data_IF_988072248929
#
_entry.id   IF_988072248929
#
_cell.length_a   1.000
_cell.length_b   1.000
_cell.length_c   1.000
_cell.angle_alpha   90.00
_cell.angle_beta   90.00
_cell.angle_gamma   90.00
#
_symmetry.space_group_name_H-M   'P 1'
#
loop_
_entity.id
_entity.type
_entity.pdbx_description
1 polymer ?
#
# COMPACT_ATOMS: atom_id res chain seq x y z
N UNK A 1 -23.29 -0.53 15.31
CA UNK A 1 -22.40 -1.05 14.17
C UNK A 1 -21.34 -0.25 13.51
N UNK A 2 -19.98 -0.04 14.03
CA UNK A 2 -18.85 0.92 13.37
C UNK A 2 -18.38 0.54 12.56
N UNK A 3 -18.35 1.01 10.74
CA UNK A 3 -17.98 0.44 9.88
C UNK A 3 -15.99 0.26 10.39
N UNK A 4 -15.67 -0.94 10.09
CA UNK A 4 -14.40 -1.49 10.31
C UNK A 4 -13.60 -1.20 9.41
N UNK A 5 -13.43 -1.59 8.70
CA UNK A 5 -12.78 -1.07 6.85
C UNK A 5 -13.40 -1.65 5.91
N UNK A 6 -12.77 -1.25 4.38
CA UNK A 6 -13.46 -1.33 3.53
C UNK A 6 -12.50 -2.18 2.57
N UNK A 7 -12.83 -3.47 2.29
CA UNK A 7 -12.11 -4.43 1.33
C UNK A 7 -12.71 -4.30 -0.30
N UNK A 8 -12.48 -3.72 -1.34
CA UNK A 8 -13.04 -3.52 -2.57
C UNK A 8 -12.41 -4.04 -3.95
N UNK A 9 -13.00 -5.70 -4.42
CA UNK A 9 -12.30 -6.29 -5.37
C UNK A 9 -12.91 -5.71 -6.49
N UNK A 10 -11.86 -5.31 -7.58
CA UNK A 10 -12.85 -4.22 -8.92
C UNK A 10 -11.50 -4.80 -9.74
N UNK A 11 -11.74 -5.54 -10.81
CA UNK A 11 -11.02 -6.39 -11.89
C UNK A 11 -9.99 -7.15 -11.70
N UNK A 12 -10.85 -8.18 -11.05
CA UNK A 12 -9.66 -9.50 -10.33
C UNK A 12 -9.89 -11.00 -10.57
N UNK A 13 -10.34 -10.92 -12.12
CA UNK A 13 -10.80 -11.68 -12.74
C UNK A 13 -9.92 -12.01 -14.16
N UNK A 14 -9.31 -10.93 -14.38
CA UNK A 14 -8.51 -10.20 -15.87
C UNK A 14 -7.06 -11.31 -15.90
N UNK A 15 -6.89 -11.50 -16.66
CA UNK A 15 -4.95 -12.38 -16.75
C UNK A 15 -4.35 -12.21 -17.99
N UNK A 16 -4.98 -11.17 -18.92
CA UNK A 16 -4.57 -10.64 -20.32
C UNK A 16 -4.74 -9.26 -19.92
N UNK A 17 -2.89 -8.73 -20.49
CA UNK A 17 -2.76 -7.51 -20.72
C UNK A 17 -3.38 -7.52 -22.15
N UNK A 18 -4.07 -6.10 -22.28
CA UNK A 18 -4.43 -5.29 -23.42
C UNK A 18 -3.81 -3.80 -23.69
N UNK A 19 -3.61 -3.50 -25.13
CA UNK A 19 -3.31 -2.56 -26.00
C UNK A 19 -3.37 -0.80 -24.55
N UNK A 20 -4.45 -0.58 -24.06
CA UNK A 20 -4.56 0.83 -23.43
C UNK A 20 -4.30 -0.07 -21.76
N UNK A 21 -3.90 -0.57 -21.48
CA UNK A 21 -3.69 -0.89 -19.81
C UNK A 21 -3.25 0.22 -19.27
N UNK A 22 -3.76 0.81 -18.53
CA UNK A 22 -4.15 1.78 -17.07
C UNK A 22 -2.24 1.58 -16.34
N UNK A 23 -1.46 2.48 -16.65
CA UNK A 23 -0.19 2.36 -15.60
C UNK A 23 -0.61 2.04 -14.22
N UNK A 24 0.69 1.43 -13.82
CA UNK A 24 1.57 0.66 -13.97
C UNK A 24 1.85 -0.29 -15.17
N UNK A 25 0.45 -0.48 -15.92
CA UNK A 25 0.12 -1.05 -17.43
C UNK A 25 0.80 -2.22 -17.10
N UNK A 26 1.02 -3.23 -17.65
CA UNK A 26 1.54 -4.49 -18.40
C UNK A 26 2.52 -4.40 -19.24
N UNK A 27 3.45 -5.69 -19.29
CA UNK A 27 4.86 -5.52 -19.87
C UNK A 27 4.72 -5.46 -21.06
N UNK A 28 3.13 -6.13 -21.15
CA UNK A 28 2.95 -5.44 -23.56
C UNK A 28 1.93 -6.39 -23.58
N UNK A 29 1.35 -6.65 -24.99
CA UNK A 29 -0.33 -6.76 -25.09
C UNK A 29 -0.13 -8.27 -24.84
N UNK A 30 -1.24 -8.95 -24.75
CA UNK A 30 -1.52 -10.10 -24.76
C UNK A 30 -0.72 -11.21 -23.48
N UNK A 31 0.36 -10.43 -22.96
CA UNK A 31 1.18 -10.99 -21.82
C UNK A 31 -0.04 -11.53 -20.41
N UNK A 32 0.36 -12.58 -20.22
CA UNK A 32 -0.34 -13.16 -19.11
C UNK A 32 0.17 -13.55 -17.64
N UNK A 33 -0.68 -12.48 -16.84
CA UNK A 33 -0.16 -12.77 -15.42
C UNK A 33 -1.49 -13.04 -14.41
N UNK A 34 -1.06 -14.18 -14.10
CA UNK A 34 -2.10 -14.90 -13.08
C UNK A 34 -1.75 -14.88 -11.87
N UNK A 35 -0.43 -14.08 -11.36
CA UNK A 35 -0.43 -14.53 -9.61
C UNK A 35 -0.14 -13.04 -8.95
N UNK A 36 0.15 -12.40 -10.12
CA UNK A 36 0.17 -11.00 -9.45
C UNK A 36 -1.24 -10.30 -8.83
N UNK A 37 -1.37 -9.57 -7.87
CA UNK A 37 -2.26 -9.00 -7.64
C UNK A 37 -2.35 -7.71 -6.65
N UNK A 38 -2.73 -6.72 -7.50
CA UNK A 38 -1.96 -5.57 -6.88
C UNK A 38 -2.89 -4.88 -5.42
N UNK A 39 -2.83 -4.13 -4.99
CA UNK A 39 -3.52 -3.43 -3.35
C UNK A 39 -3.38 -2.19 -3.72
N UNK A 40 -4.24 -1.64 -4.13
CA UNK A 40 -4.34 0.00 -3.84
C UNK A 40 -4.90 0.70 -2.80
N UNK A 41 -4.89 1.91 -2.30
CA UNK A 41 -5.12 2.32 -0.94
C UNK A 41 -4.67 3.53 -0.88
N UNK A 42 -5.51 4.25 -0.40
CA UNK A 42 -5.06 6.04 -0.33
C UNK A 42 -3.77 6.32 0.65
N UNK A 43 -3.43 7.45 0.21
CA UNK A 43 -2.15 8.23 0.99
C UNK A 43 -1.03 7.54 0.94
N UNK A 44 -0.26 8.04 1.44
CA UNK A 44 1.49 7.53 1.21
C UNK A 44 1.79 6.65 3.05
N UNK A 45 3.10 6.01 2.49
CA UNK A 45 3.64 5.08 3.82
C UNK A 45 2.92 4.27 5.07
N UNK A 46 2.71 5.72 5.99
CA UNK A 46 1.89 5.50 6.82
C UNK A 46 0.67 5.89 6.99
N UNK A 47 -0.25 5.78 5.98
CA UNK A 47 -1.73 6.10 5.95
C UNK A 47 -1.82 4.37 6.19
N UNK A 48 -3.75 4.99 7.22
CA UNK A 48 -4.29 3.92 7.59
C UNK A 48 -4.68 2.78 6.18
N UNK A 49 -4.86 3.24 5.21
CA UNK A 49 -5.15 2.71 4.28
C UNK A 49 -4.43 1.57 3.39
N UNK A 50 -2.65 1.96 3.28
CA UNK A 50 -1.82 1.02 3.37
C UNK A 50 -0.97 0.03 4.85
N UNK A 51 -1.72 0.76 6.05
CA UNK A 51 -1.55 -0.15 6.54
C UNK A 51 -2.56 -1.46 6.93
N UNK A 52 -4.28 -1.41 6.63
CA UNK A 52 -4.99 -2.30 6.34
C UNK A 52 -4.42 -3.30 4.71
N UNK A 53 -3.76 -2.69 3.84
CA UNK A 53 -3.32 -3.44 2.56
C UNK A 53 -1.97 -4.23 3.37
N UNK A 54 -0.93 -3.93 4.31
CA UNK A 54 0.01 -4.66 4.88
C UNK A 54 -0.77 -5.52 5.87
N UNK A 55 -1.79 -5.35 6.56
CA UNK A 55 -2.56 -6.50 6.96
C UNK A 55 -3.28 -7.12 6.24
N UNK A 56 -3.91 -6.87 4.96
CA UNK A 56 -4.33 -7.98 4.22
C UNK A 56 -3.30 -8.89 3.78
N UNK A 57 -2.07 -8.64 3.49
CA UNK A 57 -0.78 -9.22 2.91
C UNK A 57 -0.30 -10.27 4.02
N UNK A 58 -0.18 -9.86 5.45
CA UNK A 58 0.11 -10.79 6.28
C UNK A 58 -0.76 -11.43 6.26
N UNK A 59 -2.31 -11.17 6.53
CA UNK A 59 -3.65 -12.59 6.83
C UNK A 59 -3.19 -13.72 5.40
N UNK A 60 -2.96 -12.93 4.27
CA UNK A 60 -2.63 -13.62 3.32
C UNK A 60 -1.22 -14.77 3.49
N UNK A 61 -0.39 -13.95 3.90
CA UNK A 61 1.04 -14.64 4.24
C UNK A 61 0.83 -15.81 5.28
N UNK A 62 0.46 -15.61 5.93
CA UNK A 62 0.55 -16.33 7.16
C UNK A 62 -0.48 -17.42 7.18
N UNK A 63 -2.00 -17.33 6.79
CA UNK A 63 -3.13 -17.95 6.40
C UNK A 63 -3.69 -19.02 5.69
N UNK A 64 -2.76 -18.43 4.22
CA UNK A 64 -3.01 -18.89 2.91
C UNK A 64 -2.36 -19.41 2.05
N UNK A 65 -1.08 -19.06 2.30
CA UNK A 65 -0.03 -19.13 1.19
C UNK A 65 0.43 -20.61 1.67
N UNK A 66 0.25 -21.37 2.33
CA UNK A 66 1.45 -22.30 2.55
C UNK A 66 -0.08 -23.50 2.27
N UNK A 67 -1.31 -22.77 1.48
CA UNK A 67 -2.53 -24.08 1.66
C UNK A 67 -2.63 -24.05 0.26
N UNK A 68 -2.71 -22.83 -0.54
CA UNK A 68 -2.59 -22.68 -2.08
C UNK A 68 -1.90 -23.11 -2.61
N UNK A 69 -2.69 -23.95 -3.34
CA UNK A 69 -1.76 -24.50 -4.45
C UNK A 69 -1.31 -23.60 -5.33
N UNK A 70 -1.42 -22.63 -5.92
CA UNK A 70 -0.66 -21.27 -6.52
C UNK A 70 -1.12 -20.43 -5.24
N UNK A 71 0.28 -19.69 -5.32
CA UNK A 71 0.64 -18.58 -4.24
C UNK A 71 0.37 -17.41 -5.22
N UNK A 72 -0.57 -16.43 -4.78
CA UNK A 72 -0.43 -15.36 -5.33
C UNK A 72 0.88 -14.07 -5.01
N UNK A 73 1.21 -13.69 -5.80
CA UNK A 73 2.07 -12.91 -5.21
C UNK A 73 1.24 -10.85 -4.92
N UNK A 74 1.53 -10.72 -3.58
CA UNK A 74 0.80 -9.36 -3.39
C UNK A 74 1.56 -8.03 -3.38
N UNK A 75 1.04 -7.31 -4.09
CA UNK A 75 1.48 -6.02 -4.19
C UNK A 75 1.30 -4.92 -3.69
N UNK A 76 1.63 -4.30 -2.76
CA UNK A 76 1.12 -3.57 -2.38
C UNK A 76 1.52 -1.77 -3.03
N UNK A 77 0.68 -1.62 -3.72
CA UNK A 77 0.74 -0.25 -4.47
C UNK A 77 1.30 0.83 -4.05
N UNK A 78 2.27 1.73 -4.17
CA UNK A 78 2.26 3.55 -4.20
C UNK A 78 1.30 4.21 -4.38
N UNK A 79 0.42 4.19 -5.52
CA UNK A 79 -0.53 5.46 -6.16
C UNK A 79 -1.50 4.86 -4.66
N UNK A 80 -2.70 5.85 -5.08
CA UNK A 80 -4.24 4.81 -4.44
C UNK A 80 -5.02 4.48 -5.34
N UNK A 81 -4.88 4.58 -6.80
CA UNK A 81 -5.07 3.74 -7.76
C UNK A 81 -4.23 3.91 -9.05
N UNK A 82 -4.85 3.42 -10.33
CA UNK A 82 -3.83 3.52 -11.31
C UNK A 82 -4.26 4.88 -12.19
N UNK A 83 -3.43 5.10 -12.66
CA UNK A 83 -3.25 6.37 -13.70
C UNK A 83 -4.41 6.82 -14.17
N UNK A 84 -5.05 8.15 -13.71
CA UNK A 84 -6.38 8.44 -14.29
C UNK A 84 -7.83 7.37 -13.85
N UNK A 85 -7.33 6.16 -13.44
CA UNK A 85 -8.76 5.77 -12.50
C UNK A 85 -8.89 5.86 -11.64
N UNK A 86 -10.04 5.43 -10.88
CA UNK A 86 -10.77 4.85 -9.46
C UNK A 86 -12.00 4.14 -9.31
N UNK A 87 -11.86 3.69 -8.02
CA UNK A 87 -12.92 2.45 -8.03
C UNK A 87 -13.77 2.86 -6.30
N UNK A 88 -14.22 2.11 -5.82
CA UNK A 88 -15.23 2.04 -5.46
C UNK A 88 -14.78 2.47 -3.50
N UNK A 89 -13.54 1.89 -3.36
CA UNK A 89 -12.64 2.55 -2.24
C UNK A 89 -12.88 4.14 -1.74
N UNK A 90 -12.41 4.68 -3.08
CA UNK A 90 -12.27 6.40 -3.08
C UNK A 90 -14.26 6.91 -1.70
N UNK A 91 -15.13 6.92 -2.31
CA UNK A 91 -15.95 7.72 -1.19
C UNK A 91 -15.62 7.07 0.13
N UNK A 92 -15.48 5.40 0.44
CA UNK A 92 -15.18 5.58 2.00
C UNK A 92 -13.82 5.81 2.71
N UNK A 93 -13.03 6.42 2.08
CA UNK A 93 -11.74 7.12 2.65
C UNK A 93 -11.87 8.61 2.74
N UNK A 94 -12.76 8.83 1.64
CA UNK A 94 -13.14 10.32 2.42
C UNK A 94 -14.06 10.32 3.21
N UNK A 95 -14.51 9.66 3.71
CA UNK A 95 -15.56 9.47 4.97
C UNK A 95 -14.72 8.90 5.94
N UNK A 96 -13.36 8.99 5.95
CA UNK A 96 -12.27 8.04 6.75
C UNK A 96 -12.48 6.93 7.27
N UNK A 97 -12.97 5.90 6.53
CA UNK A 97 -13.06 4.81 7.04
C UNK A 97 -11.61 4.31 5.83
N UNK A 98 -11.08 3.05 6.81
CA UNK A 98 -9.88 2.31 6.06
C UNK A 98 -10.41 1.76 4.60
N UNK A 99 -9.58 1.40 3.79
CA UNK A 99 -10.48 1.13 2.29
C UNK A 99 -9.01 0.37 1.84
N UNK A 100 -9.02 -0.31 1.02
CA UNK A 100 -8.13 -0.93 0.18
C UNK A 100 -8.98 -1.21 -1.53
N UNK A 101 -8.47 -1.70 -2.30
CA UNK A 101 -8.85 -2.28 -3.80
C UNK A 101 -7.70 -3.57 -3.87
N UNK A 102 -8.34 -4.15 -4.50
CA UNK A 102 -7.55 -5.56 -5.12
C UNK A 102 -7.67 -5.17 -6.92
N UNK A 103 -6.67 -5.60 -7.30
CA UNK A 103 -7.10 -5.67 -8.79
C UNK A 103 -5.86 -6.52 -9.44
N UNK A 104 -6.12 -7.20 -10.54
CA UNK A 104 -5.50 -7.70 -11.48
C UNK A 104 -4.41 -7.02 -11.54
N UNK A 105 -3.20 -7.82 -11.89
CA UNK A 105 -1.92 -7.13 -12.18
C UNK A 105 -1.54 -6.65 -13.77
N UNK A 106 -2.45 -7.58 -14.35
CA UNK A 106 -2.82 -7.49 -16.09
C UNK A 106 -4.35 -7.08 -16.23
N UNK A 107 -4.11 -5.94 -16.75
CA UNK A 107 -5.90 -5.50 -17.20
C UNK A 107 -5.76 -5.63 -18.73
N UNK A 108 -7.41 -5.84 -19.01
CA UNK A 108 -7.38 -5.59 -21.08
C UNK A 108 -7.66 -4.16 -21.23
N UNK A 109 -7.37 -3.14 -20.47
CA UNK A 109 -7.68 -1.81 -20.71
C UNK A 109 -8.20 -0.81 -19.59
N UNK A 110 -7.64 0.77 -20.54
CA UNK A 110 -8.20 1.39 -19.47
C UNK A 110 -9.91 1.65 -19.46
N UNK A 111 -10.63 0.71 -19.81
CA UNK A 111 -12.36 0.97 -20.00
C UNK A 111 -12.68 2.37 -20.76
N UNK A 112 -12.28 2.94 -21.16
CA UNK A 112 -11.97 4.35 -21.58
C UNK A 112 -11.88 4.36 -23.31
N UNK A 113 -13.10 4.19 -24.57
CA UNK A 113 -12.72 4.40 -25.62
C UNK A 113 -12.56 5.39 -26.29
N UNK A 114 -12.93 6.70 -25.56
CA UNK A 114 -12.87 8.08 -26.14
C UNK A 114 -11.61 8.49 -26.40
N UNK A 115 -11.54 9.17 -27.73
CA UNK A 115 -10.29 9.54 -28.65
C UNK A 115 -9.11 8.57 -28.80
N UNK A 116 -9.62 7.39 -28.66
CA UNK A 116 -8.99 6.48 -29.13
C UNK A 116 -9.57 5.52 -30.48
N UNK A 117 -8.81 5.84 -31.83
CA UNK A 117 -10.13 5.21 -32.80
C UNK A 117 -9.58 3.72 -32.79
N UNK A 118 -10.63 2.74 -33.27
CA UNK A 118 -10.47 1.02 -33.43
C UNK A 118 -10.16 0.71 -31.82
N UNK A 119 -10.58 0.99 -30.66
CA UNK A 119 -10.62 0.54 -29.67
C UNK A 119 -11.23 -0.71 -29.61
N UNK A 120 -9.69 -1.99 -28.82
CA UNK A 120 -10.03 -3.29 -29.22
C UNK A 120 -10.01 -3.99 -27.79
N UNK A 121 -9.65 -3.24 -26.68
CA UNK A 121 -9.59 -3.76 -25.66
C UNK A 121 -11.15 -4.16 -24.66
N UNK A 122 -11.28 -4.74 -23.77
CA UNK A 122 -12.52 -4.90 -23.03
C UNK A 122 -12.98 -4.04 -22.40
N UNK A 123 -14.23 -3.85 -22.38
CA UNK A 123 -14.88 -2.25 -21.66
C UNK A 123 -15.70 -2.89 -20.18
N UNK A 124 -16.17 -2.29 -19.47
CA UNK A 124 -17.72 -2.92 -18.93
C UNK A 124 -18.80 -1.70 -19.29
N UNK A 125 -19.06 -2.46 -20.35
CA UNK A 125 -20.53 -1.98 -21.03
C UNK A 125 -21.45 -2.97 -21.32
N UNK A 126 -22.57 -2.83 -21.33
CA UNK A 126 -24.24 -3.51 -21.99
C UNK A 126 -23.67 -4.25 -23.18
N UNK A 127 -22.66 -3.98 -23.91
CA UNK A 127 -22.18 -4.84 -24.86
C UNK A 127 -21.25 -5.59 -24.74
N UNK A 128 -20.72 -6.19 -23.54
CA UNK A 128 -19.44 -7.16 -23.31
C UNK A 128 -19.45 -8.35 -23.50
N UNK A 129 -19.25 -9.49 -24.50
CA UNK A 129 -19.75 -10.84 -24.14
C UNK A 129 -18.77 -11.45 -23.08
N UNK A 130 -19.01 -12.50 -22.69
CA UNK A 130 -18.79 -13.25 -21.64
C UNK A 130 -17.15 -14.21 -21.72
N UNK A 131 -16.90 -14.23 -23.17
CA UNK A 131 -16.39 -14.68 -23.58
C UNK A 131 -15.91 -15.42 -25.45
N UNK A 132 -15.52 -15.93 -25.83
CA UNK A 132 -15.21 -16.61 -27.05
C UNK A 132 -16.27 -17.71 -27.35
N UNK A 133 -16.73 -17.75 -28.51
CA UNK A 133 -17.57 -19.25 -28.99
C UNK A 133 -17.10 -19.19 -30.16
N UNK A 134 -15.95 -19.84 -30.68
CA UNK A 134 -15.16 -20.62 -31.28
C UNK A 134 -16.09 -21.13 -33.03
N UNK A 135 -16.76 -22.07 -32.26
CA UNK A 135 -17.53 -23.38 -33.57
C UNK A 135 -19.12 -22.64 -33.37
N UNK A 136 -19.78 -21.31 -33.19
CA UNK A 136 -20.93 -21.31 -33.35
C UNK A 136 -22.05 -21.81 -32.83
N UNK A 137 -21.97 -23.31 -32.28
CA UNK A 137 -23.12 -23.19 -31.33
C UNK A 137 -23.81 -22.91 -30.30
N UNK A 138 -22.92 -21.79 -29.68
CA UNK A 138 -23.91 -21.15 -28.82
C UNK A 138 -23.11 -21.36 -27.26
N UNK A 139 -22.35 -22.60 -27.30
CA UNK A 139 -22.19 -22.36 -26.22
C UNK A 139 -20.49 -21.77 -25.83
N UNK A 140 -19.97 -21.17 -25.04
CA UNK A 140 -18.76 -20.36 -25.06
C UNK A 140 -17.47 -21.15 -24.68
N UNK A 141 -16.12 -21.42 -25.55
CA UNK A 141 -14.84 -22.34 -25.39
C UNK A 141 -13.97 -21.29 -24.46
N UNK A 142 -14.39 -20.19 -24.22
CA UNK A 142 -13.35 -19.93 -23.26
C UNK A 142 -13.95 -18.61 -22.85
N UNK A 143 -13.34 -18.01 -21.47
CA UNK A 143 -13.99 -16.96 -20.97
C UNK A 143 -13.09 -15.97 -20.96
N UNK A 144 -13.13 -14.78 -20.75
CA UNK A 144 -12.29 -13.58 -20.72
C UNK A 144 -11.59 -13.30 -19.29
N UNK A 145 -12.29 -14.43 -18.35
CA UNK A 145 -12.01 -14.17 -16.71
C UNK A 145 -11.42 -15.48 -16.63
N UNK A 146 -10.53 -15.52 -15.69
CA UNK A 146 -9.82 -16.71 -15.67
C UNK A 146 -10.35 -17.24 -13.63
N UNK A 147 -11.64 -17.88 -13.88
CA UNK A 147 -12.15 -18.21 -12.72
C UNK A 147 -11.05 -18.87 -11.65
N UNK A 148 -10.38 -19.37 -11.86
CA UNK A 148 -9.14 -19.88 -10.78
C UNK A 148 -8.23 -18.92 -9.94
N UNK A 149 -7.69 -17.83 -10.57
CA UNK A 149 -7.59 -16.49 -10.53
C UNK A 149 -8.63 -15.68 -9.65
N UNK A 150 -9.21 -15.30 -9.87
CA UNK A 150 -10.92 -15.07 -9.67
C UNK A 150 -10.88 -15.75 -8.20
N UNK A 151 -11.10 -17.22 -8.01
CA UNK A 151 -11.51 -17.91 -7.19
C UNK A 151 -10.51 -17.30 -6.20
N UNK A 152 -8.77 -17.39 -5.95
CA UNK A 152 -7.95 -17.27 -5.07
C UNK A 152 -7.88 -15.72 -4.79
N UNK A 153 -7.92 -14.52 -5.50
CA UNK A 153 -8.05 -13.31 -5.34
C UNK A 153 -9.39 -12.95 -4.31
N UNK A 154 -10.49 -13.62 -4.63
CA UNK A 154 -11.71 -13.73 -3.76
C UNK A 154 -11.51 -14.58 -2.31
N UNK A 155 -11.11 -15.30 -1.99
CA UNK A 155 -10.37 -16.31 -0.69
C UNK A 155 -9.39 -15.13 -0.11
N UNK A 156 -8.67 -14.58 -1.17
CA UNK A 156 -7.20 -13.57 -0.51
C UNK A 156 -8.43 -12.44 0.27
N UNK A 157 -9.17 -11.64 -0.54
CA UNK A 157 -9.82 -10.43 0.31
C UNK A 157 -10.90 -11.17 1.24
N UNK A 158 -11.97 -12.14 0.96
CA UNK A 158 -12.27 -13.17 2.12
C UNK A 158 -11.87 -13.01 3.37
N UNK A 159 -10.39 -13.56 3.44
CA UNK A 159 -9.67 -13.66 4.60
C UNK A 159 -9.29 -12.17 5.09
N UNK A 160 -8.76 -11.38 4.97
CA UNK A 160 -8.52 -9.72 5.66
C UNK A 160 -9.79 -9.76 5.62
N UNK A 161 -10.75 -9.51 4.87
CA UNK A 161 -12.31 -9.05 5.64
C UNK A 161 -12.41 -9.63 6.55
N UNK A 162 -12.63 -11.58 6.72
CA UNK A 162 -13.22 -12.20 8.14
C UNK A 162 -11.99 -11.88 9.07
N UNK A 163 -10.84 -11.63 9.09
CA UNK A 163 -9.63 -11.55 10.42
C UNK A 163 -9.96 -10.06 10.61
N UNK A 164 -10.02 -8.99 9.82
CA UNK A 164 -10.38 -7.60 9.87
C UNK A 164 -11.96 -7.70 10.83
N UNK A 165 -12.77 -8.51 10.38
CA UNK A 165 -13.91 -8.28 11.74
C UNK A 165 -14.38 -9.33 12.80
N UNK A 166 -13.39 -10.00 12.94
CA UNK A 166 -13.38 -11.09 14.17
C UNK A 166 -12.24 -10.35 15.12
N UNK A 167 -10.92 -9.52 14.76
CA UNK A 167 -10.12 -9.47 15.23
C UNK A 167 -10.92 -8.59 16.35
N UNK A 168 -9.56 -8.57 17.37
CA UNK A 168 -10.09 -7.76 18.96
C UNK A 168 -9.91 -6.27 18.15
N UNK A 169 -10.24 -5.41 19.55
CA UNK A 169 -9.98 -4.14 19.61
C UNK A 169 -8.85 -4.00 19.70
N UNK A 170 -7.72 -2.91 18.68
CA UNK A 170 -6.57 -2.82 18.53
C UNK A 170 -5.79 -2.24 19.78
N UNK A 171 -4.82 -2.45 20.50
CA UNK A 171 -4.04 -1.60 21.09
C UNK A 171 -4.28 -0.05 20.92
N UNK A 172 -4.55 0.47 22.07
CA UNK A 172 -4.87 1.82 22.55
C UNK A 172 -3.18 2.43 23.26
N UNK A 173 -3.57 3.92 23.71
CA UNK A 173 -1.97 4.63 23.94
C UNK A 173 -0.62 4.18 23.49
N UNK A 174 -0.53 3.62 22.60
CA UNK A 174 0.63 3.12 21.73
C UNK A 174 1.75 4.44 21.70
N UNK A 175 3.02 4.06 22.30
CA UNK A 175 3.99 4.90 22.02
C UNK A 175 5.05 3.99 21.64
N UNK A 176 6.44 4.57 21.38
CA UNK A 176 7.75 3.79 20.47
C UNK A 176 8.75 4.86 21.01
N UNK A 177 9.77 4.21 21.74
CA UNK A 177 10.81 5.31 22.08
C UNK A 177 12.32 4.77 21.89
N UNK A 178 13.03 4.96 21.43
CA UNK A 178 14.78 4.63 21.15
C UNK A 178 15.15 4.29 22.61
N UNK A 179 15.99 3.11 22.42
CA UNK A 179 16.80 2.50 22.90
C UNK A 179 18.17 1.96 22.55
N UNK A 180 19.06 1.61 23.05
CA UNK A 180 20.25 1.49 23.09
C UNK A 180 20.00 0.28 21.95
N UNK A 181 20.67 0.02 20.69
CA UNK A 181 20.14 -0.64 19.96
C UNK A 181 19.09 -1.33 19.36
N UNK A 182 18.03 -0.44 19.70
CA UNK A 182 16.74 -1.20 19.52
C UNK A 182 15.93 -0.09 19.81
N UNK A 183 14.32 -0.54 19.94
CA UNK A 183 13.11 0.23 19.51
C UNK A 183 12.81 -0.09 21.21
N UNK A 184 11.98 0.38 22.33
CA UNK A 184 11.05 -0.38 23.08
C UNK A 184 9.78 0.38 22.45
N UNK A 185 8.36 -0.54 22.63
CA UNK A 185 7.20 -0.27 22.33
C UNK A 185 6.64 -0.52 23.91
N UNK A 186 5.71 0.76 23.99
CA UNK A 186 4.57 0.56 25.43
C UNK A 186 3.36 0.37 24.46
N UNK A 187 2.24 0.38 25.25
CA UNK A 187 0.99 0.00 24.34
C UNK A 187 0.27 0.08 25.72
N UNK A 188 -1.64 -0.17 25.66
CA UNK A 188 -2.41 -0.74 26.87
C UNK A 188 -3.61 -1.09 25.87
N UNK A 189 -3.37 -2.43 26.57
CA UNK A 189 -4.57 -3.67 25.90
C UNK A 189 -5.74 -3.14 26.34
N UNK A 190 -7.15 -3.01 26.26
CA UNK A 190 -8.51 -2.60 26.91
C UNK A 190 -8.57 -3.87 27.32
N UNK A 191 -8.50 -5.13 26.74
CA UNK A 191 -9.23 -6.21 26.95
C UNK A 191 -8.10 -7.55 27.46
N UNK A 192 -6.80 -6.89 27.60
CA UNK A 192 -5.92 -7.96 28.63
C UNK A 192 -5.20 -9.66 27.84
N UNK A 193 -5.74 -9.38 26.43
CA UNK A 193 -5.06 -10.69 25.57
C UNK A 193 -3.94 -11.04 25.67
N UNK A 194 -2.84 -10.44 26.40
CA UNK A 194 -1.65 -10.97 26.63
C UNK A 194 -0.26 -11.80 25.48
N UNK A 195 -1.22 -11.84 24.72
CA UNK A 195 -0.44 -12.33 23.11
C UNK A 195 -0.34 -10.82 22.29
N UNK A 196 0.14 -10.30 21.14
CA UNK A 196 0.40 -8.88 20.54
C UNK A 196 1.55 -8.94 19.47
N UNK A 197 1.37 -8.51 18.18
CA UNK A 197 2.14 -8.52 17.42
C UNK A 197 2.84 -7.03 16.59
N UNK A 198 3.66 -7.15 16.74
CA UNK A 198 4.91 -5.54 16.17
C UNK A 198 5.35 -5.83 15.27
N UNK A 199 4.86 -5.04 14.16
CA UNK A 199 5.41 -4.21 13.06
C UNK A 199 6.12 -3.68 12.58
N UNK A 200 7.55 -3.92 12.15
CA UNK A 200 8.39 -3.04 11.72
C UNK A 200 8.76 -3.11 10.39
N UNK A 201 8.67 -1.67 9.82
CA UNK A 201 9.30 -1.68 8.48
C UNK A 201 10.14 -0.48 8.52
N UNK A 202 10.70 -0.30 7.39
CA UNK A 202 11.72 0.88 7.34
C UNK A 202 10.20 2.02 6.77
N UNK A 203 10.32 2.97 7.34
CA UNK A 203 9.83 4.00 7.07
C UNK A 203 9.27 4.97 5.65
N UNK A 204 10.05 4.00 4.48
CA UNK A 204 10.07 4.24 2.96
C UNK A 204 9.53 3.07 2.19
N UNK A 205 9.18 1.58 3.12
CA UNK A 205 8.57 0.73 3.07
C UNK A 205 7.44 0.51 2.70
N UNK A 206 6.54 0.08 1.57
CA UNK A 206 4.97 -0.58 1.93
C UNK A 206 4.90 -1.85 2.76
N UNK A 207 5.94 -2.67 2.97
CA UNK A 207 6.36 -3.64 3.34
C UNK A 207 6.94 -3.92 5.05
N UNK A 208 6.11 -4.62 5.68
CA UNK A 208 6.88 -5.17 7.07
C UNK A 208 8.34 -6.26 6.95
N UNK A 209 8.88 -5.00 7.42
CA UNK A 209 10.21 -5.71 7.15
C UNK A 209 10.30 -6.86 8.11
N UNK A 210 9.46 -6.73 9.62
CA UNK A 210 9.45 -7.97 10.53
C UNK A 210 8.36 -7.87 11.52
N UNK A 211 7.81 -8.75 11.80
CA UNK A 211 6.22 -8.59 12.83
C UNK A 211 6.54 -9.68 13.64
N UNK A 212 7.07 -9.23 14.95
CA UNK A 212 7.77 -9.84 15.91
C UNK A 212 6.08 -10.02 16.85
N UNK A 213 5.84 -11.27 17.47
CA UNK A 213 5.44 -11.54 18.39
C UNK A 213 5.74 -11.33 20.04
N UNK A 214 5.12 -10.81 20.84
CA UNK A 214 5.14 -10.05 22.01
C UNK A 214 4.13 -10.62 23.13
N UNK A 215 5.00 -10.93 24.40
CA UNK A 215 3.77 -11.32 25.70
C UNK A 215 4.21 -10.20 26.57
N UNK A 216 4.05 -9.76 26.29
CA UNK A 216 3.95 -8.07 27.07
C UNK A 216 3.82 -6.74 26.40
N UNK A 217 2.76 -5.77 27.38
CA UNK A 217 2.34 -4.40 26.76
C UNK A 217 3.35 -3.21 26.60
N UNK A 218 4.52 -4.10 27.21
CA UNK A 218 6.08 -3.13 27.47
C UNK A 218 7.30 -4.60 26.85
N UNK A 219 7.76 -3.75 25.59
CA UNK A 219 9.25 -4.78 24.92
C UNK A 219 9.60 -4.15 24.32
N UNK A 220 10.77 -4.64 24.01
CA UNK A 220 12.27 -4.02 22.96
C UNK A 220 12.55 -4.93 22.27
N UNK A 221 12.47 -4.27 21.24
CA UNK A 221 12.38 -4.92 19.59
C UNK A 221 14.05 -4.44 18.85
N UNK A 222 15.06 -5.56 19.24
CA UNK A 222 16.50 -5.89 18.90
C UNK A 222 16.65 -5.91 17.20
N UNK A 223 17.74 -5.80 16.59
CA UNK A 223 18.27 -6.14 15.45
C UNK A 223 18.09 -5.72 14.59
N UNK A 224 17.46 -4.77 14.63
CA UNK A 224 17.25 -3.12 13.71
C UNK A 224 18.93 -2.37 13.07
N UNK A 225 18.55 -1.72 12.16
CA UNK A 225 19.69 -0.90 11.74
C UNK A 225 19.54 0.11 12.41
N UNK A 226 21.10 0.50 12.81
CA UNK A 226 21.15 2.07 13.32
C UNK A 226 20.64 2.72 12.85
N UNK A 227 20.65 4.25 12.47
CA UNK A 227 20.61 5.37 11.68
C UNK A 227 19.26 5.25 10.85
N UNK A 228 18.50 4.29 10.01
CA UNK A 228 17.36 4.19 9.61
C UNK A 228 16.42 4.60 10.50
N UNK A 229 15.64 5.04 9.43
CA UNK A 229 14.32 5.48 10.24
C UNK A 229 12.99 4.35 10.00
N UNK A 230 12.12 3.97 11.57
CA UNK A 230 11.14 2.67 11.26
C UNK A 230 9.85 3.48 11.22
N UNK A 231 9.05 2.81 10.59
CA UNK A 231 7.77 2.80 11.38
C UNK A 231 6.95 1.24 11.97
N UNK A 232 6.54 1.77 13.22
CA UNK A 232 6.47 0.87 14.13
C UNK A 232 4.74 0.91 14.46
N UNK A 233 4.04 -0.48 14.41
CA UNK A 233 2.84 -0.89 14.82
C UNK A 233 2.32 -2.09 15.74
N UNK A 234 1.39 -1.72 16.27
CA UNK A 234 1.22 -3.22 17.04
C UNK A 234 -0.50 -3.68 16.89
N UNK A 235 -0.79 -5.02 17.01
CA UNK A 235 -2.16 -5.61 17.12
C UNK A 235 -2.31 -6.19 18.41
N UNK A 236 -3.53 -6.34 18.81
CA UNK A 236 -3.70 -7.12 19.58
C UNK A 236 -4.20 -8.68 19.17
N UNK A 237 -3.49 -10.00 19.59
CA UNK A 237 -4.13 -11.10 19.92
C UNK A 237 -4.95 -12.03 20.61
N UNK A 238 -6.09 -12.54 20.02
CA UNK A 238 -7.43 -13.22 21.11
C UNK A 238 -6.65 -14.61 21.27
N UNK A 239 -7.48 -15.10 22.01
CA UNK A 239 -7.54 -16.06 22.78
C UNK A 239 -7.32 -17.69 21.44
N UNK A 240 -8.46 -17.24 19.91
CA UNK A 240 -8.36 -17.99 19.27
C UNK A 240 -7.34 -17.84 18.19
N UNK A 241 -6.17 -16.76 18.07
CA UNK A 241 -5.07 -16.39 17.65
C UNK A 241 -5.22 -15.22 16.47
N UNK A 242 -6.47 -14.60 16.85
CA UNK A 242 -6.70 -13.72 15.68
C UNK A 242 -6.10 -12.51 16.15
N UNK A 243 -5.53 -11.80 15.30
CA UNK A 243 -5.41 -10.25 14.82
C UNK A 243 -6.54 -9.26 15.12
N UNK A 244 -6.44 -8.05 16.02
CA UNK A 244 -6.72 -7.11 15.32
C UNK A 244 -6.41 -6.26 14.44
N UNK A 245 -6.62 -5.53 14.17
CA UNK A 245 -6.02 -4.21 12.69
C UNK A 245 -4.80 -3.75 13.74
N UNK A 246 -3.87 -3.04 12.86
CA UNK A 246 -2.75 -2.96 13.84
C UNK A 246 -3.22 -1.26 14.35
N UNK A 247 -2.47 -0.68 15.63
CA UNK A 247 -2.64 0.40 15.67
C UNK A 247 -1.94 1.60 14.79
N UNK A 248 -2.11 2.77 14.84
CA UNK A 248 -1.39 3.56 13.71
C UNK A 248 0.15 3.85 14.35
N UNK A 249 0.34 3.87 13.23
CA UNK A 249 2.26 3.96 13.01
C UNK A 249 2.62 5.26 13.51
N UNK A 250 3.84 4.96 14.28
CA UNK A 250 4.65 6.08 14.96
C UNK A 250 6.33 5.64 13.99
N UNK A 251 6.51 6.76 13.98
CA UNK A 251 8.01 7.07 13.19
C UNK A 251 9.23 7.16 14.16
N UNK A 252 10.41 5.98 14.38
CA UNK A 252 11.12 6.13 15.46
C UNK A 252 12.75 5.54 14.33
N UNK A 253 13.49 6.10 15.25
CA UNK A 253 14.83 6.18 14.86
C UNK A 253 16.49 6.45 15.91
N UNK A 254 16.99 5.24 15.92
CA UNK A 254 17.81 5.22 17.08
C UNK A 254 19.24 5.01 16.29
N UNK A 255 20.34 5.77 17.35
CA UNK A 255 21.77 5.81 16.75
C UNK A 255 22.92 5.03 17.84
N UNK A 256 23.34 4.57 17.37
CA UNK A 256 24.54 3.38 18.04
C UNK A 256 25.57 4.40 18.10
N UNK A 257 25.76 6.10 19.01
CA UNK A 257 27.18 6.73 19.21
C UNK A 257 26.75 7.37 20.30
N UNK A 258 27.30 8.17 21.04
CA UNK A 258 27.66 9.39 21.76
C UNK A 258 27.96 10.80 20.98
N UNK A 259 27.75 10.69 19.22
CA UNK A 259 27.89 12.06 19.07
C UNK A 259 26.77 12.30 18.09
N UNK A 260 25.81 13.12 18.55
CA UNK A 260 24.32 13.35 17.72
C UNK A 260 24.94 13.37 16.63
N UNK A 261 25.37 13.33 15.21
CA UNK A 261 24.97 14.30 14.19
C UNK A 261 23.86 14.73 14.17
N UNK A 262 23.56 16.38 14.50
CA UNK A 262 23.28 17.30 14.74
C UNK A 262 22.54 17.43 12.90
N UNK A 263 21.42 16.58 12.46
CA UNK A 263 20.21 16.81 11.39
C UNK A 263 19.58 17.98 11.71
N UNK A 264 19.91 19.03 10.99
CA UNK A 264 18.95 20.41 11.22
C UNK A 264 18.58 21.36 12.64
N UNK A 265 19.73 22.13 12.59
CA UNK A 265 19.41 23.22 13.49
C UNK A 265 17.82 23.95 13.03
N UNK A 266 17.26 23.83 11.99
CA UNK A 266 16.20 24.11 11.50
C UNK A 266 14.60 23.21 12.13
N UNK A 267 14.98 22.02 12.28
CA UNK A 267 14.06 21.09 12.46
C UNK A 267 13.03 20.69 11.24
N UNK A 268 13.76 20.68 10.11
CA UNK A 268 13.43 20.31 9.05
C UNK A 268 14.35 19.26 8.19
N UNK A 269 14.12 18.13 7.53
CA UNK A 269 14.58 17.17 6.92
C UNK A 269 14.69 16.74 5.41
N UNK A 270 14.82 17.18 4.46
CA UNK A 270 14.78 16.53 3.16
C UNK A 270 15.12 14.85 3.02
N UNK A 271 14.38 13.87 3.03
CA UNK A 271 14.60 12.92 2.77
C UNK A 271 14.83 11.78 1.36
N UNK A 272 15.77 11.11 1.03
CA UNK A 272 16.38 10.47 0.13
C UNK A 272 14.26 10.01 -0.81
N UNK A 273 14.21 10.54 -2.19
CA UNK A 273 13.04 10.00 -2.75
C UNK A 273 12.97 8.63 -2.69
N UNK A 274 11.74 7.53 -2.61
CA UNK A 274 11.70 6.15 -2.46
C UNK A 274 10.26 5.69 -3.44
N UNK A 275 10.12 4.65 -4.22
CA UNK A 275 11.33 3.77 -4.55
C UNK A 275 12.60 4.86 -5.37
N UNK A 276 13.79 4.71 -5.70
CA UNK A 276 14.87 5.45 -6.41
C UNK A 276 15.95 4.43 -6.43
N UNK A 277 15.87 3.88 -8.15
CA UNK A 277 15.30 4.13 -8.91
C UNK A 277 13.39 3.97 -8.78
N UNK A 278 13.00 4.76 -9.59
CA UNK A 278 11.46 4.95 -9.57
C UNK A 278 10.84 4.19 -10.76
N UNK A 279 10.14 3.60 -11.43
CA UNK A 279 9.38 3.40 -12.65
C UNK A 279 8.06 4.78 -12.93
N UNK A 280 7.17 4.31 -12.12
CA UNK A 280 6.08 5.49 -12.50
C UNK A 280 5.89 6.81 -11.10
N UNK A 281 6.18 6.21 -10.30
CA UNK A 281 6.34 7.45 -9.22
C UNK A 281 7.19 7.32 -8.29
N UNK A 282 7.50 8.29 -7.54
CA UNK A 282 8.29 8.15 -6.19
C UNK A 282 7.69 8.90 -5.29
N UNK A 283 8.29 8.58 -4.14
CA UNK A 283 7.66 9.72 -2.85
C UNK A 283 9.16 10.24 -2.30
N UNK A 284 8.90 11.67 -2.62
CA UNK A 284 9.86 12.77 -1.95
C UNK A 284 9.25 12.95 -0.53
N UNK A 285 10.04 12.87 0.60
CA UNK A 285 9.85 13.40 1.91
C UNK A 285 10.31 14.40 2.96
N UNK A 286 9.84 15.41 3.52
CA UNK A 286 10.32 15.87 4.57
C UNK A 286 9.59 15.90 5.71
N UNK A 287 10.90 15.65 6.92
CA UNK A 287 10.83 15.39 8.33
C UNK A 287 10.53 16.61 8.99
N UNK A 288 9.60 16.93 10.19
CA UNK A 288 9.22 18.39 10.54
C UNK A 288 9.85 17.88 12.31
N UNK A 289 10.86 17.94 12.57
CA UNK A 289 11.16 17.63 13.72
C UNK A 289 10.12 18.12 15.25
N UNK A 290 9.11 19.21 14.46
CA UNK A 290 8.30 20.54 15.51
C UNK A 290 7.67 21.39 15.07
N UNK A 291 6.80 21.22 15.66
CA UNK A 291 6.05 22.83 14.77
C UNK A 291 7.14 23.77 14.30
N UNK A 292 7.04 23.98 12.75
CA UNK A 292 7.84 25.46 11.80
C UNK A 292 6.35 26.54 11.87
N UNK A 293 6.91 27.69 12.07
CA UNK A 293 5.78 28.67 11.13
C UNK A 293 7.00 28.89 9.99
N UNK A 294 6.14 28.91 8.58
CA UNK A 294 6.29 29.07 7.33
C UNK A 294 5.20 29.90 6.67
N UNK A 295 5.46 30.89 5.76
CA UNK A 295 4.78 31.29 4.59
C UNK A 295 4.26 30.41 3.64
N UNK A 296 5.05 29.85 3.17
CA UNK A 296 5.17 28.52 1.39
C UNK A 296 6.06 27.57 2.20
N UNK A 297 5.43 26.41 1.70
CA UNK A 297 6.29 25.46 1.52
C UNK A 297 6.54 24.77 0.58
N UNK A 298 7.33 24.24 -0.48
CA UNK A 298 7.28 22.98 -1.58
C UNK A 298 8.08 22.49 -1.70
N UNK A 299 8.04 21.30 -2.63
CA UNK A 299 9.35 20.87 -3.01
C UNK A 299 9.75 20.82 -4.35
N UNK A 300 10.52 21.51 -4.78
CA UNK A 300 11.27 21.76 -6.36
C UNK A 300 12.24 20.41 -6.52
N UNK A 301 11.90 20.11 -7.69
CA UNK A 301 12.37 19.17 -8.29
C UNK A 301 13.33 19.66 -9.99
N UNK A 302 14.47 19.37 -9.83
CA UNK A 302 15.28 20.10 -11.29
C UNK A 302 15.91 19.02 -11.90
N UNK A 303 15.61 19.33 -12.70
CA UNK A 303 16.98 18.48 -14.18
C UNK A 303 18.67 18.88 -13.98
N UNK A 304 19.30 17.82 -13.90
CA UNK A 304 20.84 18.19 -13.80
C UNK A 304 21.21 19.22 -14.15
N UNK A 305 20.83 20.02 -15.54
CA UNK A 305 21.36 21.60 -16.12
C UNK A 305 20.43 22.46 -15.38
N UNK A 306 19.81 22.01 -13.85
CA UNK A 306 19.32 23.03 -13.39
C UNK A 306 17.94 23.98 -13.77
N UNK A 307 17.52 23.25 -14.69
CA UNK A 307 15.88 23.86 -15.41
C UNK A 307 14.57 23.02 -14.02
N UNK A 308 13.53 23.54 -13.70
CA UNK A 308 12.80 22.91 -13.11
C UNK A 308 11.78 22.05 -13.73
N UNK A 309 11.43 21.18 -13.26
CA UNK A 309 10.72 20.39 -13.90
C UNK A 309 8.91 19.98 -12.96
N UNK A 310 9.88 19.93 -11.82
CA UNK A 310 8.10 20.32 -10.85
C UNK A 310 8.55 21.34 -9.74
N UNK A 311 6.88 22.01 -9.04
CA UNK A 311 7.24 22.47 -7.73
C UNK A 311 5.64 21.83 -7.27
N UNK A 312 6.27 21.12 -5.90
CA UNK A 312 5.15 20.60 -5.45
C UNK A 312 4.54 21.26 -3.91
N UNK A 313 3.62 22.08 -3.72
CA UNK A 313 3.02 22.61 -2.57
C UNK A 313 3.41 21.37 -1.44
N UNK A 314 3.49 21.59 0.09
CA UNK A 314 3.71 20.90 0.63
C UNK A 314 2.78 21.61 1.94
N UNK A 315 2.25 21.07 2.94
CA UNK A 315 1.76 20.95 3.64
C UNK A 315 2.78 20.71 5.66
N UNK A 316 3.18 21.40 5.91
CA UNK A 316 4.22 21.26 6.97
C UNK A 316 3.97 20.82 8.68
N UNK A 317 3.61 19.65 8.78
CA UNK A 317 3.12 19.03 10.06
C UNK A 317 4.34 18.38 10.73
N UNK A 318 4.30 18.53 12.07
CA UNK A 318 4.83 17.42 13.12
C UNK A 318 4.90 16.18 12.24
N UNK A 319 6.09 15.58 12.50
CA UNK A 319 6.31 14.46 11.96
C UNK A 319 6.73 14.31 10.26
N UNK A 320 6.56 13.22 9.65
CA UNK A 320 6.63 13.53 8.05
C UNK A 320 5.58 13.65 7.39
N UNK A 321 6.00 15.04 6.12
CA UNK A 321 5.21 15.51 5.05
C UNK A 321 5.84 14.88 4.02
N UNK A 322 4.94 14.42 3.00
CA UNK A 322 5.11 13.44 1.68
C UNK A 322 4.56 14.29 0.77
N UNK A 323 5.22 14.51 -0.40
CA UNK A 323 4.97 14.58 -2.00
C UNK A 323 4.67 13.62 -3.05
N UNK A 324 4.11 12.81 -3.86
CA UNK A 324 4.27 11.85 -4.63
C UNK A 324 4.60 12.82 -5.85
N UNK A 325 5.85 12.54 -6.75
CA UNK A 325 6.78 12.81 -7.54
C UNK A 325 6.59 11.86 -8.93
N UNK A 326 5.45 11.86 -10.01
CA UNK A 326 5.57 10.81 -10.98
C UNK A 326 6.14 11.71 -12.45
N UNK A 327 5.79 10.34 -13.52
CA UNK A 327 5.47 10.49 -14.50
C UNK A 327 5.42 11.81 -15.32
N UNK A 328 4.19 12.58 -14.70
CA UNK A 328 3.92 13.62 -15.51
C UNK A 328 4.77 14.73 -15.62
N UNK A 329 5.52 14.59 -14.50
CA UNK A 329 6.37 16.14 -13.83
C UNK A 329 7.47 15.94 -14.70
N UNK A 330 8.17 15.06 -16.21
CA UNK A 330 8.79 14.54 -16.92
C UNK A 330 8.65 15.47 -18.47
N UNK A 331 7.16 15.86 -18.40
CA UNK A 331 6.66 16.29 -19.84
C UNK A 331 7.24 15.26 -21.23
N UNK A 332 7.37 14.09 -20.67
CA UNK A 332 7.60 12.74 -21.24
C UNK A 332 6.42 12.83 -22.43
N UNK A 333 6.97 13.08 -23.58
CA UNK A 333 6.64 12.76 -24.98
C UNK A 333 6.88 11.36 -25.18
N UNK A 334 5.78 10.20 -25.28
CA UNK A 334 6.46 8.89 -25.86
C UNK A 334 6.77 9.25 -27.33
N UNK A 335 8.08 8.43 -27.62
CA UNK A 335 8.58 8.00 -28.69
C UNK A 335 8.00 7.33 -29.93
#
# INVERSE_FOLDING_TARGET
>A
MQLKAVLNNDIVGGIICGETASPPGCPGLNEIDSINVRVYSDGVFNSKHKQLARFSKLEYQELLEAVMPVKPVVNIMTPEDRTGRGGDHIPFRQKGFASIRYTSANEHGNGDPTGTPDYHDRQHTMEDVLGVDTNSDGELDSFFVDFNYLSRNTVLNGNALAMAALGPVPPINFAVEPVNNGIEVSFEDPDNHGEYRVGVRKYWDNDWELVNTIFSTTDTIYGLSPGEEYAVSVACVDELGTESLFSREYAVSFATGTREVRVSEQGLTLLQNHPNPFDEATVIAVKVDRALRYKEAYIAVFHIEGRELARMPIELKEGLNEVIYDFQNHQYIPG
#
